data_IF_284516764496
#
_entry.id   IF_284516764496
#
_cell.length_a   1.000
_cell.length_b   1.000
_cell.length_c   1.000
_cell.angle_alpha   90.00
_cell.angle_beta   90.00
_cell.angle_gamma   90.00
#
_symmetry.space_group_name_H-M   'P 1'
#
loop_
_entity.id
_entity.type
_entity.pdbx_description
1 polymer ?
#
# COMPACT_ATOMS: atom_id res chain seq x y z
N UNK A 1 -3.10 -9.49 7.68
CA UNK A 1 -3.29 -8.85 6.85
C UNK A 1 -4.62 -8.03 7.12
N UNK A 2 -5.62 -7.40 7.35
CA UNK A 2 -6.51 -6.68 7.20
C UNK A 2 -7.21 -5.54 5.89
N UNK A 3 -8.40 -5.27 6.12
CA UNK A 3 -9.29 -4.41 4.98
C UNK A 3 -8.96 -3.44 5.83
N UNK A 4 -8.73 -2.01 4.88
CA UNK A 4 -8.86 -0.82 5.62
C UNK A 4 -10.14 0.03 5.64
N UNK A 5 -10.20 0.55 6.91
CA UNK A 5 -11.58 1.22 7.39
C UNK A 5 -11.89 2.22 6.59
N UNK A 6 -10.69 3.11 5.94
CA UNK A 6 -11.15 4.41 4.66
C UNK A 6 -10.44 3.84 3.44
N UNK A 7 -11.33 2.47 3.09
CA UNK A 7 -10.85 2.04 1.53
C UNK A 7 -10.62 3.02 0.32
N UNK A 8 -9.17 3.25 -0.44
CA UNK A 8 -9.02 3.89 -2.06
C UNK A 8 -9.90 3.21 -2.72
N UNK A 9 -9.57 2.22 -2.95
CA UNK A 9 -10.73 1.12 -4.09
C UNK A 9 -11.00 -0.33 -2.59
N UNK A 10 -11.68 -1.07 -3.53
CA UNK A 10 -12.16 -2.35 -3.23
C UNK A 10 -11.15 -3.50 -3.00
N UNK A 11 -10.82 -3.62 -1.79
CA UNK A 11 -9.44 -4.82 -1.27
C UNK A 11 -8.64 -3.95 -0.94
N UNK A 12 -8.00 -2.70 -0.63
CA UNK A 12 -7.52 -1.98 -0.22
C UNK A 12 -7.16 -2.25 1.57
N UNK A 13 -5.75 -3.28 1.07
CA UNK A 13 -5.88 -3.75 2.77
C UNK A 13 -4.41 -3.67 3.18
N UNK A 14 -4.19 -3.31 4.87
CA UNK A 14 -3.21 -3.25 5.41
C UNK A 14 -2.95 -4.38 5.98
N UNK A 15 -1.35 -4.61 5.85
CA UNK A 15 -0.39 -5.64 6.35
C UNK A 15 0.68 -5.04 7.28
N UNK A 16 0.38 -5.82 8.48
CA UNK A 16 0.90 -5.31 9.77
C UNK A 16 1.46 -6.18 10.43
N UNK A 17 2.57 -5.64 11.09
CA UNK A 17 3.70 -6.35 11.95
C UNK A 17 3.21 -7.35 13.12
N UNK A 18 3.64 -8.13 13.68
CA UNK A 18 3.15 -8.31 15.19
C UNK A 18 3.93 -7.49 16.12
N UNK A 19 5.42 -7.28 15.54
CA UNK A 19 6.49 -6.38 17.08
C UNK A 19 5.84 -5.12 16.81
N UNK A 20 5.61 -4.06 17.82
CA UNK A 20 5.00 -3.18 17.69
C UNK A 20 5.99 -1.84 17.27
N UNK A 21 6.40 -1.24 16.41
CA UNK A 21 7.30 -0.75 15.91
C UNK A 21 6.43 0.58 14.89
N UNK A 22 7.16 2.08 14.46
CA UNK A 22 6.22 2.77 13.71
C UNK A 22 6.88 2.46 12.42
N UNK A 23 8.48 2.50 11.93
CA UNK A 23 9.01 3.29 10.92
C UNK A 23 9.65 2.53 10.60
N UNK A 24 9.38 1.77 9.14
CA UNK A 24 9.99 0.60 8.39
C UNK A 24 11.21 0.23 8.54
N UNK A 25 12.18 1.61 8.22
CA UNK A 25 13.55 1.17 8.76
C UNK A 25 14.38 0.53 9.86
N UNK A 26 12.70 0.38 10.89
CA UNK A 26 13.45 -0.02 12.05
C UNK A 26 13.10 -1.87 11.86
N UNK A 27 12.64 -1.97 10.61
CA UNK A 27 11.94 -3.50 10.37
C UNK A 27 13.54 -4.73 10.37
N UNK A 28 13.27 -5.97 10.66
CA UNK A 28 14.41 -6.49 10.70
C UNK A 28 14.40 -7.49 9.01
N UNK A 29 15.25 -8.03 8.62
CA UNK A 29 15.29 -8.39 7.18
C UNK A 29 14.32 -9.36 6.93
N UNK A 30 13.78 -10.41 8.12
CA UNK A 30 13.10 -11.53 8.56
C UNK A 30 11.63 -10.63 8.32
N UNK A 31 11.43 -9.43 9.07
CA UNK A 31 10.04 -8.82 9.28
C UNK A 31 9.98 -8.70 7.87
N UNK A 32 10.66 -7.81 6.80
CA UNK A 32 10.48 -7.66 5.70
C UNK A 32 9.90 -9.14 4.90
N UNK A 33 10.73 -10.26 4.97
CA UNK A 33 10.43 -11.11 4.28
C UNK A 33 9.35 -11.71 4.54
N UNK A 34 8.84 -11.59 5.57
CA UNK A 34 7.56 -11.91 6.10
C UNK A 34 6.31 -10.96 5.73
N UNK A 35 7.09 -9.65 5.22
CA UNK A 35 5.51 -8.93 4.74
C UNK A 35 5.47 -9.08 3.43
N UNK A 36 6.68 -9.33 3.01
CA UNK A 36 6.80 -9.70 1.26
C UNK A 36 6.13 -10.99 0.74
N UNK A 37 6.54 -12.02 1.95
CA UNK A 37 5.45 -13.46 1.60
C UNK A 37 4.00 -13.24 1.70
N UNK A 38 3.52 -12.64 2.57
CA UNK A 38 1.89 -12.07 2.89
C UNK A 38 1.11 -11.58 1.88
N UNK A 39 1.95 -10.37 1.28
CA UNK A 39 1.94 -9.60 0.51
C UNK A 39 1.23 -10.08 -1.05
N UNK A 40 1.97 -11.64 -1.09
CA UNK A 40 2.49 -12.09 -2.71
C UNK A 40 0.94 -13.26 -1.97
N UNK A 41 0.44 -13.87 -0.73
CA UNK A 41 -0.46 -14.46 -0.47
C UNK A 41 -2.22 -13.74 -0.81
N UNK A 42 -2.00 -12.76 0.21
CA UNK A 42 -2.78 -11.92 -0.31
C UNK A 42 -3.20 -11.43 -2.08
N UNK A 43 -2.67 -11.04 -2.37
CA UNK A 43 -2.19 -10.46 -4.36
C UNK A 43 -2.63 -11.96 -4.87
N UNK A 44 -2.64 -12.90 -4.54
CA UNK A 44 -3.21 -14.08 -5.10
C UNK A 44 -4.59 -14.48 -5.37
N UNK A 45 -5.02 -14.15 -3.57
CA UNK A 45 -6.38 -14.12 -3.21
C UNK A 45 -7.24 -12.96 -4.15
N UNK A 46 -6.68 -11.76 -3.90
CA UNK A 46 -7.24 -10.82 -4.72
C UNK A 46 -7.33 -10.77 -6.04
N UNK A 47 -6.12 -10.98 -6.61
CA UNK A 47 -6.40 -11.47 -8.26
C UNK A 47 -7.64 -12.32 -8.30
N UNK A 48 -8.52 -13.17 -8.03
CA UNK A 48 -9.56 -13.84 -7.89
C UNK A 48 -10.48 -12.99 -7.83
N UNK A 49 -10.53 -12.84 -6.30
CA UNK A 49 -11.69 -12.15 -5.37
C UNK A 49 -11.86 -10.90 -6.39
N UNK A 50 -10.68 -9.88 -7.01
CA UNK A 50 -11.65 -8.69 -7.39
C UNK A 50 -10.99 -8.26 -8.33
N UNK A 51 -10.31 -9.19 -9.07
CA UNK A 51 -9.89 -8.98 -10.54
C UNK A 51 -9.38 -7.67 -10.96
N UNK A 52 -8.33 -6.90 -9.98
CA UNK A 52 -7.73 -6.13 -10.52
C UNK A 52 -6.45 -5.49 -11.34
N UNK A 53 -6.82 -4.32 -12.14
CA UNK A 53 -5.76 -4.51 -13.78
C UNK A 53 -4.47 -3.81 -12.55
N UNK A 54 -3.92 -3.81 -11.18
CA UNK A 54 -3.02 -3.24 -10.81
C UNK A 54 -3.03 -3.37 -9.75
N UNK A 55 -1.61 -2.77 -9.03
CA UNK A 55 -1.54 -2.56 -7.28
C UNK A 55 -0.66 -1.69 -6.94
N UNK A 56 -0.79 -0.69 -6.42
CA UNK A 56 -0.37 0.13 -5.76
C UNK A 56 -0.13 -0.04 -4.28
N UNK A 57 1.40 -0.11 -3.68
CA UNK A 57 2.03 -0.63 -2.54
C UNK A 57 2.75 0.35 -2.11
N UNK A 58 2.61 1.07 -0.82
CA UNK A 58 2.78 2.30 0.15
C UNK A 58 3.00 2.04 1.46
N UNK A 59 4.10 2.53 2.26
CA UNK A 59 4.42 2.62 3.55
C UNK A 59 4.38 4.46 3.35
N UNK A 60 3.67 4.79 4.86
CA UNK A 60 4.11 5.81 5.16
C UNK A 60 5.24 5.86 5.97
N UNK A 61 6.12 6.69 6.25
CA UNK A 61 6.90 6.53 7.59
C UNK A 61 7.64 8.58 7.97
N UNK A 62 6.55 8.69 9.00
CA UNK A 62 6.91 9.84 9.84
C UNK A 62 5.64 10.50 9.01
N UNK A 63 5.34 11.71 9.85
CA UNK A 63 4.36 12.71 10.43
C UNK A 63 3.96 13.17 9.34
N UNK A 64 5.04 13.74 8.47
CA UNK A 64 4.96 14.36 7.30
C UNK A 64 5.00 13.74 6.12
N UNK A 65 5.57 12.34 6.30
CA UNK A 65 4.64 11.59 5.35
C UNK A 65 3.25 10.84 4.98
N UNK A 66 2.53 11.39 5.92
CA UNK A 66 1.12 10.95 6.53
C UNK A 66 0.82 9.59 7.26
N UNK A 67 1.87 9.41 7.75
CA UNK A 67 1.79 8.26 9.12
C UNK A 67 0.96 8.69 10.20
N UNK A 68 -0.01 8.51 10.52
CA UNK A 68 -1.35 8.66 11.59
C UNK A 68 -1.49 7.73 12.62
N UNK A 69 -1.10 5.96 12.31
CA UNK A 69 -0.61 5.51 13.28
C UNK A 69 0.89 4.98 13.50
N UNK A 70 1.12 5.03 14.80
CA UNK A 70 2.43 4.62 15.20
C UNK A 70 2.56 3.10 15.68
N UNK A 71 2.40 2.79 14.23
CA UNK A 71 2.65 0.95 13.96
C UNK A 71 2.55 0.94 13.13
N UNK A 72 4.05 -0.08 12.10
CA UNK A 72 4.07 -0.07 10.80
C UNK A 72 2.87 -0.75 10.02
N UNK A 73 2.89 -0.56 9.13
CA UNK A 73 1.70 -0.87 8.22
C UNK A 73 1.77 -0.70 6.69
N UNK A 74 1.75 -1.52 5.88
CA UNK A 74 2.02 -1.73 4.18
C UNK A 74 0.41 -1.55 4.06
N UNK A 75 0.56 -0.51 3.04
CA UNK A 75 -0.71 -0.32 1.93
C UNK A 75 -0.50 -1.47 0.75
N UNK A 76 -1.62 -2.05 0.73
CA UNK A 76 -1.27 -2.81 -1.01
C UNK A 76 -3.34 -2.45 -1.41
N UNK A 77 -3.35 -1.84 -2.54
CA UNK A 77 -4.32 -1.27 -2.93
C UNK A 77 -4.26 -1.60 -4.30
N UNK A 78 -5.40 -2.61 -4.57
CA UNK A 78 -5.80 -2.73 -5.67
C UNK A 78 -5.79 -1.79 -6.53
N UNK A 79 -6.34 -1.80 -7.53
CA UNK A 79 -6.26 -0.34 -9.03
C UNK A 79 -7.01 -1.14 -9.98
N UNK A 80 -7.92 -0.65 -10.55
CA UNK A 80 -9.09 -0.87 -11.43
C UNK A 80 -8.66 0.07 -12.62
N UNK A 81 -9.38 -0.57 -13.78
CA UNK A 81 -8.99 0.47 -15.13
C UNK A 81 -10.62 1.58 -15.02
N UNK A 82 -10.28 2.77 -14.94
CA UNK A 82 -11.32 3.69 -15.30
C UNK A 82 -11.66 4.26 -13.31
N UNK A 83 -10.66 3.57 -12.35
CA UNK A 83 -10.64 3.91 -11.24
C UNK A 83 -10.33 5.33 -11.05
N UNK A 84 -9.52 6.01 -11.83
CA UNK A 84 -9.12 7.60 -12.02
C UNK A 84 -8.87 7.67 -13.24
N UNK A 85 -9.25 9.10 -14.07
CA UNK A 85 -8.88 9.11 -15.46
C UNK A 85 -7.61 8.82 -16.09
N UNK A 86 -6.54 9.57 -15.36
CA UNK A 86 -5.00 9.34 -15.61
C UNK A 86 -4.38 8.34 -14.65
N UNK A 87 -4.47 7.21 -14.71
CA UNK A 87 -3.49 6.94 -13.61
C UNK A 87 -1.32 6.91 -14.00
N UNK A 88 -1.51 7.49 -14.68
CA UNK A 88 -0.05 7.64 -14.91
C UNK A 88 0.60 8.46 -13.65
N UNK A 89 1.80 8.47 -13.47
CA UNK A 89 2.67 8.74 -12.02
C UNK A 89 2.18 7.46 -10.81
N UNK A 90 1.17 7.33 -10.45
CA UNK A 90 0.85 6.29 -9.81
C UNK A 90 1.22 7.35 -7.93
N UNK A 91 2.23 6.34 -7.59
CA UNK A 91 2.52 6.63 -6.18
C UNK A 91 3.55 8.21 -6.33
N UNK A 92 3.85 8.86 -7.62
CA UNK A 92 4.11 10.01 -7.14
C UNK A 92 3.11 11.17 -7.25
N UNK A 93 1.90 10.80 -7.14
CA UNK A 93 0.87 11.76 -6.99
C UNK A 93 0.50 11.74 -5.85
N UNK A 94 1.39 11.96 -4.37
CA UNK A 94 1.39 12.37 -3.46
C UNK A 94 1.42 13.64 -2.57
N UNK A 95 1.00 14.32 -3.38
CA UNK A 95 1.05 15.80 -3.34
C UNK A 95 -0.45 16.32 -3.78
N UNK A 96 -1.07 17.55 -3.58
CA UNK A 96 -2.70 17.87 -4.21
C UNK A 96 -2.05 18.24 -6.05
N UNK A 97 -1.11 18.62 -5.78
CA UNK A 97 -0.51 19.43 -6.94
C UNK A 97 0.52 18.49 -7.71
N UNK A 98 0.03 17.69 -9.18
CA UNK A 98 0.69 16.91 -9.49
C UNK A 98 2.48 17.35 -10.27
N UNK A 99 3.11 16.58 -10.05
CA UNK A 99 4.37 17.15 -10.43
C UNK A 99 4.64 16.60 -11.92
N UNK A 100 5.22 16.84 -12.53
CA UNK A 100 4.89 16.68 -14.14
C UNK A 100 6.42 15.59 -13.92
N UNK A 101 6.23 14.75 -15.16
CA UNK A 101 7.08 13.80 -15.26
C UNK A 101 7.14 12.88 -16.72
N UNK A 102 8.22 12.42 -17.29
CA UNK A 102 7.65 11.88 -19.17
C UNK A 102 7.45 10.14 -18.62
N UNK A 103 7.77 10.03 -17.89
CA UNK A 103 7.49 8.38 -17.65
C UNK A 103 6.58 7.53 -17.21
#
# INVERSE_FOLDING_TARGET
>A
AILDHFPVNNGHCLIITKRHFANFFEATEEEVKAIYKLMHEVKEMFDIQYEPAGYNIGINVGRYAGQTINHLHVHLIPRYIGDVDDPRGGVRNLKNSLVEYDG
#
